data_IF_130477130186
#
_entry.id   IF_130477130186
#
_cell.length_a   1.000
_cell.length_b   1.000
_cell.length_c   1.000
_cell.angle_alpha   90.00
_cell.angle_beta   90.00
_cell.angle_gamma   90.00
#
_symmetry.space_group_name_H-M   'P 1'
#
loop_
_entity.id
_entity.type
_entity.pdbx_description
1 polymer ?
#
# COMPACT_ATOMS: atom_id res chain seq x y z
N UNK A 1 9.77 -7.55 50.86
CA UNK A 1 8.91 -6.97 49.76
C UNK A 1 9.42 -6.70 48.68
N UNK A 2 9.60 -7.33 47.52
CA UNK A 2 10.62 -7.31 46.63
C UNK A 2 9.75 -7.08 45.31
N UNK A 3 9.75 -5.48 44.59
CA UNK A 3 9.82 -5.04 43.92
C UNK A 3 10.79 -5.53 42.40
N UNK A 4 10.75 -6.46 42.01
CA UNK A 4 11.82 -7.35 40.88
C UNK A 4 11.30 -6.43 39.81
N UNK A 5 12.03 -5.20 39.38
CA UNK A 5 11.67 -4.48 38.29
C UNK A 5 12.18 -5.61 37.26
N UNK A 6 11.91 -6.12 36.61
CA UNK A 6 12.68 -6.72 35.22
C UNK A 6 12.28 -5.35 33.94
N UNK A 7 13.93 -4.82 34.23
CA UNK A 7 14.42 -4.23 33.17
C UNK A 7 14.16 -5.38 32.08
N UNK A 8 13.74 -5.42 31.23
CA UNK A 8 13.61 -6.12 30.15
C UNK A 8 14.41 -5.39 29.21
N UNK A 9 15.71 -6.30 28.88
CA UNK A 9 17.10 -6.00 28.11
C UNK A 9 16.17 -6.35 27.02
N UNK A 10 15.69 -5.24 26.16
CA UNK A 10 15.25 -5.04 25.08
C UNK A 10 16.57 -4.73 24.13
N UNK A 11 17.28 -5.98 23.69
CA UNK A 11 17.74 -6.55 22.54
C UNK A 11 18.11 -5.48 22.10
N UNK A 12 19.12 -4.45 21.57
CA UNK A 12 19.15 -3.41 20.41
C UNK A 12 18.80 -4.13 19.32
N UNK A 13 19.21 -5.64 19.32
CA UNK A 13 19.06 -6.23 18.10
C UNK A 13 17.21 -6.33 17.32
N UNK A 14 16.16 -6.32 18.24
CA UNK A 14 14.78 -6.95 17.92
C UNK A 14 14.51 -5.84 16.81
N UNK A 15 14.61 -4.35 17.02
CA UNK A 15 13.94 -3.34 16.20
C UNK A 15 14.87 -3.22 15.01
N UNK A 16 16.07 -3.94 15.14
CA UNK A 16 16.89 -3.98 13.51
C UNK A 16 16.40 -4.97 12.71
N UNK A 17 16.21 -6.20 13.68
CA UNK A 17 15.73 -7.52 12.85
C UNK A 17 14.25 -7.25 12.16
N UNK A 18 13.56 -6.69 12.93
CA UNK A 18 12.18 -6.13 12.17
C UNK A 18 12.11 -5.21 11.03
N UNK A 19 12.78 -4.00 11.10
CA UNK A 19 13.31 -3.20 10.19
C UNK A 19 14.18 -4.17 8.95
N UNK A 20 15.07 -5.15 9.05
CA UNK A 20 15.48 -5.43 7.77
C UNK A 20 14.45 -7.02 7.51
N UNK A 21 13.56 -7.30 8.15
CA UNK A 21 12.28 -7.91 7.73
C UNK A 21 11.36 -7.09 7.12
N UNK A 22 11.03 -5.90 7.64
CA UNK A 22 10.22 -5.44 6.72
C UNK A 22 11.04 -4.92 5.13
N UNK A 23 11.87 -4.63 5.21
CA UNK A 23 12.70 -3.91 4.06
C UNK A 23 12.52 -5.25 3.05
N UNK A 24 12.99 -6.47 3.72
CA UNK A 24 13.26 -7.65 2.75
C UNK A 24 11.54 -8.32 2.28
N UNK A 25 10.47 -8.20 3.04
CA UNK A 25 9.09 -8.30 2.69
C UNK A 25 8.65 -6.61 1.46
N UNK A 26 9.20 -5.87 2.00
CA UNK A 26 8.32 -4.76 1.04
C UNK A 26 9.50 -4.90 -0.34
N UNK A 27 10.20 -5.34 -0.41
CA UNK A 27 11.21 -5.47 -1.97
C UNK A 27 10.46 -7.06 -2.57
N UNK A 28 9.70 -7.61 -2.03
CA UNK A 28 8.95 -8.41 -3.06
C UNK A 28 7.61 -7.48 -3.73
N UNK A 29 7.32 -6.57 -3.22
CA UNK A 29 6.10 -5.83 -3.12
C UNK A 29 6.35 -4.34 -4.31
N UNK A 30 7.32 -4.37 -5.47
CA UNK A 30 7.27 -3.17 -5.81
C UNK A 30 5.75 -2.74 -6.35
N UNK A 31 5.69 -1.43 -6.44
CA UNK A 31 4.49 -0.76 -7.01
C UNK A 31 4.79 -0.41 -8.31
N UNK A 32 5.67 -0.50 -9.23
CA UNK A 32 5.84 -0.50 -10.64
C UNK A 32 5.34 -1.80 -11.19
N UNK A 33 5.84 -2.82 -10.51
CA UNK A 33 5.75 -3.98 -11.00
C UNK A 33 3.95 -4.26 -11.21
N UNK A 34 2.74 -3.69 -10.38
CA UNK A 34 1.48 -4.27 -10.71
C UNK A 34 0.93 -3.74 -12.10
N UNK A 35 1.69 -2.94 -13.06
CA UNK A 35 1.56 -2.75 -14.22
C UNK A 35 1.62 -4.03 -14.66
N UNK A 36 2.64 -4.52 -15.28
CA UNK A 36 2.77 -5.81 -16.04
C UNK A 36 1.98 -7.26 -15.57
N UNK A 37 2.31 -7.06 -13.83
CA UNK A 37 1.66 -8.11 -13.44
C UNK A 37 -0.01 -8.27 -13.82
N UNK A 38 -0.63 -6.76 -13.75
CA UNK A 38 -2.15 -6.95 -14.27
C UNK A 38 -2.33 -7.78 -15.54
N UNK A 39 -1.43 -7.55 -16.88
CA UNK A 39 -1.73 -8.07 -17.82
C UNK A 39 -1.04 -9.97 -17.84
N UNK A 40 0.52 -10.17 -17.48
CA UNK A 40 0.87 -11.12 -17.48
C UNK A 40 0.50 -12.04 -16.52
N UNK A 41 0.15 -11.88 -15.23
CA UNK A 41 -0.29 -12.96 -14.37
C UNK A 41 -1.74 -13.70 -14.38
N UNK A 42 -1.43 -14.96 -14.53
CA UNK A 42 -2.92 -15.92 -14.83
C UNK A 42 -3.86 -15.38 -13.21
N UNK A 43 -3.61 -15.19 -12.33
CA UNK A 43 -4.19 -14.91 -11.45
C UNK A 43 -4.99 -13.05 -11.46
N UNK A 44 -4.45 -12.57 -12.48
CA UNK A 44 -5.21 -11.21 -12.58
C UNK A 44 -6.45 -11.60 -13.22
N UNK A 45 -6.71 -12.60 -13.74
CA UNK A 45 -8.39 -12.89 -14.06
C UNK A 45 -9.01 -14.02 -12.72
N UNK A 46 -7.98 -14.43 -11.76
CA UNK A 46 -8.81 -14.52 -10.73
C UNK A 46 -9.19 -13.30 -9.75
N UNK A 47 -9.49 -12.43 -9.89
CA UNK A 47 -10.02 -11.19 -9.13
C UNK A 47 -11.27 -10.86 -9.69
N UNK A 48 -11.50 -11.48 -10.81
CA UNK A 48 -13.06 -11.20 -11.17
C UNK A 48 -13.77 -12.86 -10.74
N UNK A 49 -13.43 -13.38 -9.84
CA UNK A 49 -13.69 -14.48 -9.44
C UNK A 49 -14.72 -14.69 -8.24
N UNK A 50 -15.61 -15.31 -7.61
CA UNK A 50 -15.88 -15.61 -6.25
C UNK A 50 -14.76 -16.66 -5.26
N UNK A 51 -13.55 -16.70 -5.55
CA UNK A 51 -12.08 -17.24 -4.81
C UNK A 51 -10.86 -16.67 -5.44
N UNK A 52 -10.95 -15.66 -4.56
CA UNK A 52 -9.56 -14.71 -4.72
C UNK A 52 -8.81 -15.10 -3.99
N UNK A 53 -8.80 -16.01 -2.87
CA UNK A 53 -7.94 -16.07 -2.12
C UNK A 53 -6.93 -17.75 -2.76
N UNK A 54 -7.73 -18.28 -3.13
CA UNK A 54 -6.89 -19.49 -4.05
C UNK A 54 -5.41 -19.08 -5.04
N UNK A 55 -5.98 -18.27 -5.89
CA UNK A 55 -5.24 -17.49 -6.57
C UNK A 55 -4.25 -16.62 -5.83
N UNK A 56 -4.79 -16.26 -5.05
CA UNK A 56 -3.29 -15.02 -4.05
C UNK A 56 -2.47 -16.07 -3.45
N UNK A 57 -3.00 -17.56 -2.67
CA UNK A 57 -1.92 -18.01 -2.15
C UNK A 57 -0.92 -18.86 -3.30
N UNK A 58 -1.49 -18.54 -4.55
CA UNK A 58 -0.54 -19.48 -5.71
C UNK A 58 0.12 -18.33 -6.23
N UNK A 59 0.36 -17.21 -5.87
CA UNK A 59 1.19 -16.03 -6.55
C UNK A 59 2.63 -16.38 -6.16
N UNK A 60 3.61 -16.23 -7.24
CA UNK A 60 5.04 -16.38 -6.71
C UNK A 60 5.19 -15.02 -5.85
N UNK A 61 5.08 -13.84 -5.76
CA UNK A 61 5.17 -13.13 -4.58
C UNK A 61 5.00 -13.82 -3.17
N UNK A 62 3.44 -14.05 -3.26
CA UNK A 62 3.25 -14.75 -1.54
C UNK A 62 3.60 -15.63 -1.34
N UNK A 63 4.53 -16.85 -2.52
CA UNK A 63 5.27 -18.00 -2.02
C UNK A 63 6.65 -17.67 -1.81
N UNK A 64 6.76 -16.40 -2.02
CA UNK A 64 8.08 -15.43 -1.18
C UNK A 64 8.24 -15.15 -0.02
N UNK A 65 7.07 -14.59 0.42
CA UNK A 65 6.74 -13.76 1.83
C UNK A 65 6.57 -15.22 2.32
N UNK A 66 6.12 -16.23 2.20
CA UNK A 66 6.17 -17.07 3.07
C UNK A 66 7.52 -18.03 3.47
N UNK A 67 8.06 -18.32 2.22
CA UNK A 67 9.23 -19.10 2.59
C UNK A 67 10.22 -17.76 3.54
N UNK A 68 10.52 -16.37 2.86
CA UNK A 68 11.00 -14.99 3.80
C UNK A 68 10.58 -15.41 5.42
N UNK A 69 9.86 -15.73 5.47
CA UNK A 69 8.95 -15.52 6.93
C UNK A 69 8.56 -17.23 7.59
N UNK A 70 9.43 -18.33 7.22
CA UNK A 70 9.41 -19.21 7.55
C UNK A 70 10.38 -19.11 8.54
N UNK A 71 9.90 -20.14 9.99
CA UNK A 71 10.75 -20.05 11.00
C UNK A 71 11.23 -18.54 11.84
N UNK A 72 10.20 -17.67 11.33
CA UNK A 72 10.67 -16.42 12.19
C UNK A 72 9.68 -16.22 13.35
N UNK A 73 9.76 -15.92 14.53
CA UNK A 73 9.01 -15.88 15.63
C UNK A 73 7.97 -15.26 15.55
N UNK A 74 6.91 -15.65 16.81
CA UNK A 74 6.01 -15.00 16.86
C UNK A 74 5.28 -13.74 17.19
N UNK A 75 6.69 -13.44 17.57
CA UNK A 75 6.81 -12.00 18.19
C UNK A 75 7.03 -11.07 17.21
N UNK A 76 8.52 -11.06 16.68
CA UNK A 76 8.60 -10.51 15.42
C UNK A 76 7.41 -10.38 13.87
N UNK A 77 6.89 -11.59 14.10
CA UNK A 77 6.09 -11.59 13.16
C UNK A 77 4.60 -10.85 13.27
N UNK A 78 4.22 -10.72 14.91
CA UNK A 78 3.50 -9.79 14.98
C UNK A 78 3.60 -7.98 15.20
N UNK A 79 4.94 -8.04 15.52
CA UNK A 79 5.52 -6.47 15.16
C UNK A 79 5.64 -6.24 13.50
N UNK A 80 6.20 -7.41 12.53
CA UNK A 80 6.09 -6.94 11.27
C UNK A 80 4.62 -6.79 10.47
N UNK A 81 3.17 -7.84 11.04
CA UNK A 81 1.83 -7.22 10.90
C UNK A 81 1.29 -5.96 11.54
N UNK A 82 1.87 -5.38 12.95
CA UNK A 82 1.66 -4.12 13.11
C UNK A 82 2.22 -2.80 12.19
N UNK A 83 3.21 -2.65 11.74
CA UNK A 83 4.27 -2.00 11.02
C UNK A 83 3.55 -2.48 9.47
N UNK A 84 2.89 -3.26 9.12
CA UNK A 84 1.88 -3.59 7.58
C UNK A 84 0.75 -2.97 7.91
N UNK A 85 0.41 -3.11 8.71
CA UNK A 85 -0.64 -2.14 9.14
C UNK A 85 -0.59 -0.87 9.37
N UNK A 86 0.15 0.13 9.94
CA UNK A 86 0.31 1.32 10.04
C UNK A 86 0.63 1.96 8.84
N UNK A 87 1.57 0.75 8.01
CA UNK A 87 1.82 1.61 6.97
C UNK A 87 0.27 1.83 5.97
N UNK A 88 -0.11 0.51 6.05
CA UNK A 88 -1.86 0.80 5.16
C UNK A 88 -2.41 2.16 5.70
N UNK A 89 -2.48 1.96 7.04
CA UNK A 89 -3.34 3.19 7.43
C UNK A 89 -2.82 4.59 6.90
N UNK A 90 -1.70 4.88 7.45
CA UNK A 90 -1.15 5.86 6.01
C UNK A 90 -1.08 6.32 4.86
N UNK A 91 -1.38 5.11 4.20
CA UNK A 91 -0.96 4.93 2.48
C UNK A 91 -2.68 5.50 2.62
N UNK A 92 -3.81 4.78 3.34
CA UNK A 92 -4.76 5.29 2.94
C UNK A 92 -5.31 6.47 3.45
N UNK A 93 -4.68 7.40 4.82
CA UNK A 93 -4.70 8.54 4.69
C UNK A 93 -4.54 9.26 3.68
N UNK A 94 -3.11 9.47 2.89
CA UNK A 94 -2.61 9.84 1.81
C UNK A 94 -3.36 10.03 0.89
N UNK A 95 -4.00 8.60 0.36
CA UNK A 95 -4.54 8.65 -0.49
C UNK A 95 -5.72 9.51 -0.39
N UNK A 96 -6.61 9.62 -0.18
CA UNK A 96 -7.94 10.45 0.25
C UNK A 96 -7.45 12.24 0.34
N UNK A 97 -6.17 12.33 1.09
CA UNK A 97 -5.80 13.77 0.84
C UNK A 97 -5.56 14.25 -1.02
N UNK A 98 -4.88 12.75 -1.37
CA UNK A 98 -4.39 13.06 -2.97
C UNK A 98 -5.39 12.71 -4.06
N UNK A 99 -6.51 12.47 -3.60
CA UNK A 99 -7.62 12.39 -4.44
C UNK A 99 -8.56 14.20 -4.37
N UNK A 100 -8.40 14.51 -3.13
CA UNK A 100 -9.28 15.70 -2.46
C UNK A 100 -8.58 16.47 -3.53
N UNK A 101 -7.16 16.96 -3.11
CA UNK A 101 -5.99 18.04 -3.70
C UNK A 101 -6.31 17.98 -5.43
N UNK A 102 -5.75 16.64 -5.93
CA UNK A 102 -6.16 16.40 -7.51
C UNK A 102 -7.22 16.45 -7.43
N UNK A 103 -8.43 16.32 -7.30
CA UNK A 103 -9.67 16.72 -7.97
C UNK A 103 -10.17 18.60 -7.49
N UNK A 104 -9.72 18.78 -6.45
CA UNK A 104 -10.20 20.26 -6.14
C UNK A 104 -9.18 21.47 -6.55
N UNK A 105 -7.61 21.10 -6.76
CA UNK A 105 -6.95 22.43 -6.98
C UNK A 105 -7.13 22.73 -8.28
N UNK A 106 -7.23 21.61 -9.03
CA UNK A 106 -7.10 21.73 -10.53
C UNK A 106 -8.37 22.42 -11.29
N UNK A 107 -9.66 21.94 -10.58
CA UNK A 107 -10.97 22.31 -10.90
C UNK A 107 -10.87 23.71 -10.62
N UNK A 108 -10.46 24.27 -9.14
CA UNK A 108 -10.13 26.05 -8.84
C UNK A 108 -9.37 26.64 -9.06
N UNK A 109 -8.19 25.89 -10.30
CA UNK A 109 -7.07 26.81 -11.59
C UNK A 109 -7.77 27.23 -12.43
N UNK A 110 -8.93 25.75 -13.39
CA UNK A 110 -9.31 26.00 -13.88
C UNK A 110 -10.67 26.92 -14.23
N UNK A 111 -11.27 26.83 -13.11
CA UNK A 111 -12.36 28.23 -13.39
C UNK A 111 -12.21 29.61 -13.25
N UNK A 112 -10.64 29.82 -11.97
CA UNK A 112 -10.09 31.15 -11.92
C UNK A 112 -9.83 31.72 -13.38
N UNK A 113 -9.16 30.80 -14.79
CA UNK A 113 -8.42 31.15 -15.47
C UNK A 113 -9.62 31.36 -16.39
N UNK A 114 -10.70 30.37 -16.69
CA UNK A 114 -11.74 30.36 -17.23
C UNK A 114 -12.54 32.13 -16.54
N UNK A 115 -12.35 32.71 -16.04
CA UNK A 115 -13.12 34.11 -15.02
C UNK A 115 -12.12 34.52 -16.06
N UNK A 116 -10.75 34.87 -15.77
CA UNK A 116 -9.80 35.76 -16.43
C UNK A 116 -9.65 35.71 -17.80
N UNK A 117 -9.99 34.76 -18.48
CA UNK A 117 -9.52 34.72 -20.07
C UNK A 117 -10.23 33.83 -20.98
N UNK A 118 -11.21 33.42 -20.49
CA UNK A 118 -11.78 32.36 -21.03
C UNK A 118 -11.70 32.27 -22.47
N UNK A 119 -12.31 33.00 -23.53
CA UNK A 119 -11.89 33.00 -25.07
C UNK A 119 -10.35 32.60 -25.56
N UNK A 120 -9.50 33.07 -24.35
CA UNK A 120 -8.12 32.91 -24.60
C UNK A 120 -7.45 31.50 -24.20
N UNK A 121 -8.68 30.70 -23.68
CA UNK A 121 -8.00 29.44 -23.31
C UNK A 121 -8.59 28.02 -23.95
N UNK A 122 -9.41 28.35 -24.51
CA UNK A 122 -9.63 27.60 -25.85
C UNK A 122 -8.38 27.64 -26.62
N UNK A 123 -8.07 28.69 -27.38
CA UNK A 123 -6.96 29.29 -28.30
C UNK A 123 -5.89 28.30 -27.87
N UNK A 124 -5.31 28.61 -26.76
CA UNK A 124 -4.18 27.85 -25.77
C UNK A 124 -3.84 26.46 -25.82
N UNK A 125 -5.06 25.98 -25.39
CA UNK A 125 -5.85 24.40 -25.56
C UNK A 125 -5.11 23.87 -26.77
N UNK A 126 -5.67 24.53 -28.01
CA UNK A 126 -5.51 24.35 -29.28
C UNK A 126 -4.07 24.81 -29.58
N UNK A 127 -3.70 25.74 -29.22
CA UNK A 127 -2.16 26.06 -29.53
C UNK A 127 -0.91 24.92 -28.98
N UNK A 128 -1.57 24.79 -27.81
CA UNK A 128 -0.62 23.95 -26.98
C UNK A 128 -0.97 22.34 -26.38
N UNK A 129 -1.65 21.62 -27.98
CA UNK A 129 -2.11 20.35 -27.30
C UNK A 129 -1.06 19.18 -26.68
N UNK A 130 0.16 19.41 -27.06
CA UNK A 130 0.93 18.24 -26.51
C UNK A 130 1.59 18.72 -25.01
N UNK A 131 1.75 20.33 -24.97
CA UNK A 131 1.49 20.74 -23.46
C UNK A 131 0.84 20.62 -22.60
N UNK A 132 -0.75 20.73 -22.79
CA UNK A 132 -1.84 20.64 -22.30
C UNK A 132 -1.96 18.99 -22.28
N UNK A 133 -1.78 18.25 -23.07
CA UNK A 133 -1.65 16.21 -22.83
C UNK A 133 -0.58 16.08 -21.89
N UNK A 134 0.39 16.60 -21.86
CA UNK A 134 1.50 15.90 -20.88
C UNK A 134 1.20 16.92 -19.36
N UNK A 135 0.52 18.04 -19.08
CA UNK A 135 -0.02 17.97 -17.95
C UNK A 135 -0.97 17.44 -17.33
N UNK A 136 -2.83 17.24 -18.36
CA UNK A 136 -3.31 16.00 -18.20
C UNK A 136 -2.59 14.72 -17.50
N UNK A 137 -1.92 14.08 -18.31
CA UNK A 137 -1.38 13.10 -17.93
C UNK A 137 -0.16 13.08 -16.81
N UNK A 138 0.50 13.79 -16.43
CA UNK A 138 0.97 14.13 -15.20
C UNK A 138 0.48 13.95 -14.17
N UNK A 139 -0.93 14.89 -13.98
CA UNK A 139 -2.29 15.32 -12.94
C UNK A 139 -2.55 13.62 -12.99
N UNK A 140 -2.79 12.76 -14.00
CA UNK A 140 -3.29 11.37 -13.64
C UNK A 140 -2.46 10.62 -12.65
N UNK A 141 -1.43 10.65 -13.30
CA UNK A 141 0.05 9.71 -13.15
C UNK A 141 0.29 9.37 -11.97
N UNK A 142 -0.26 10.79 -11.10
CA UNK A 142 0.44 11.21 -9.37
C UNK A 142 -0.58 9.72 -8.75
N UNK A 143 -2.03 10.32 -9.09
CA UNK A 143 -3.25 9.55 -8.11
C UNK A 143 -3.42 8.25 -8.52
N UNK A 144 -2.64 7.79 -9.99
CA UNK A 144 -2.83 6.41 -10.28
C UNK A 144 -1.54 5.74 -9.29
N UNK A 145 -0.53 6.37 -9.32
CA UNK A 145 0.45 5.73 -8.34
C UNK A 145 0.46 5.80 -6.61
N UNK A 146 -0.49 6.91 -6.10
CA UNK A 146 -0.39 6.49 -4.91
C UNK A 146 -2.29 5.26 -4.76
N UNK A 147 -2.93 5.41 -6.04
CA UNK A 147 -3.42 4.44 -5.61
C UNK A 147 -2.96 2.97 -5.49
N UNK A 148 -2.01 2.27 -6.57
CA UNK A 148 -1.13 1.64 -6.83
C UNK A 148 -0.49 1.20 -5.61
N UNK A 149 0.01 1.95 -4.94
CA UNK A 149 0.68 2.10 -3.59
C UNK A 149 -0.29 1.23 -2.51
N UNK A 150 -1.12 1.94 -2.17
CA UNK A 150 -2.37 1.83 -1.38
C UNK A 150 -2.78 0.50 -1.61
N UNK A 151 -3.28 -0.07 -3.16
CA UNK A 151 -3.40 -1.34 -3.46
C UNK A 151 -2.13 -2.11 -2.65
N UNK A 152 -1.27 -1.78 -3.25
CA UNK A 152 -0.13 -2.96 -2.63
C UNK A 152 0.20 -3.06 -1.21
N UNK A 153 -0.24 -1.91 -0.46
CA UNK A 153 0.04 -1.98 0.79
C UNK A 153 -1.01 -3.22 1.62
N UNK A 154 -2.53 -3.18 1.18
CA UNK A 154 -3.62 -4.10 1.39
C UNK A 154 -2.73 -5.51 0.92
N UNK A 155 -2.51 -5.68 -0.17
CA UNK A 155 -1.87 -6.95 -0.93
C UNK A 155 -0.68 -7.69 0.41
N UNK A 156 0.55 -6.66 0.99
CA UNK A 156 0.96 -7.24 1.91
C UNK A 156 0.26 -7.93 3.17
N UNK A 157 -1.15 -6.58 3.75
CA UNK A 157 -1.65 -7.26 4.80
C UNK A 157 -2.21 -8.60 4.49
N UNK A 158 -2.64 -8.92 3.49
CA UNK A 158 -3.67 -9.63 2.95
C UNK A 158 -2.43 -11.37 3.13
N UNK A 159 -1.21 -11.07 2.60
CA UNK A 159 -0.51 -12.38 2.72
C UNK A 159 -0.07 -12.46 4.20
N UNK A 160 0.39 -11.38 5.11
CA UNK A 160 0.41 -12.07 6.22
C UNK A 160 -0.63 -12.20 7.24
N UNK A 161 -1.50 -12.49 6.21
CA UNK A 161 -2.83 -12.58 7.49
C UNK A 161 -3.19 -14.36 6.70
N UNK A 162 -3.02 -14.35 5.41
CA UNK A 162 -3.28 -15.65 5.15
C UNK A 162 -1.70 -16.68 5.58
N UNK A 163 -0.61 -16.09 5.83
CA UNK A 163 0.46 -16.85 6.66
C UNK A 163 0.20 -16.84 7.92
N UNK A 164 -0.65 -16.22 8.92
CA UNK A 164 -1.35 -16.15 10.17
C UNK A 164 -2.40 -17.01 10.18
N UNK A 165 -2.76 -17.88 9.20
CA UNK A 165 -4.40 -18.47 9.12
C UNK A 165 -3.86 -20.04 9.27
N UNK A 166 -2.52 -19.82 8.15
CA UNK A 166 -1.98 -20.97 7.96
C UNK A 166 -1.05 -21.73 9.23
N UNK A 167 -0.30 -20.60 9.88
CA UNK A 167 0.56 -21.00 11.61
C UNK A 167 -0.68 -21.74 12.38
N UNK A 168 -2.22 -21.48 12.34
CA UNK A 168 -3.28 -21.60 13.41
C UNK A 168 -2.66 -20.27 14.53
N UNK A 169 -2.71 -19.18 14.15
CA UNK A 169 -2.71 -18.50 14.91
C UNK A 169 -3.86 -17.46 15.13
N UNK A 170 -3.84 -17.02 16.10
CA UNK A 170 -5.05 -16.01 16.64
C UNK A 170 -5.09 -15.06 15.86
N UNK A 171 -6.02 -14.53 15.17
CA UNK A 171 -6.46 -13.67 14.10
C UNK A 171 -5.53 -12.04 15.43
N UNK A 172 -4.74 -11.29 14.52
CA UNK A 172 -4.25 -9.92 15.49
C UNK A 172 -6.10 -9.44 14.88
N UNK A 173 -6.67 -8.89 15.84
CA UNK A 173 -7.79 -8.38 16.05
C UNK A 173 -7.82 -7.15 15.99
N UNK A 174 -7.09 -6.40 14.98
CA UNK A 174 -7.75 -4.89 15.36
C UNK A 174 -8.66 -4.23 16.24
N UNK A 175 -9.60 -4.60 15.88
CA UNK A 175 -11.05 -4.49 17.22
C UNK A 175 -10.24 -4.55 18.85
N UNK A 176 -9.27 -5.05 19.31
CA UNK A 176 -8.65 -4.74 20.66
C UNK A 176 -7.86 -3.76 20.67
N UNK A 177 -7.94 -3.03 19.84
CA UNK A 177 -7.60 -1.49 19.99
C UNK A 177 -8.91 -0.34 20.02
N UNK A 178 -10.15 -1.32 20.18
CA UNK A 178 -11.20 -0.33 20.40
C UNK A 178 -11.66 0.37 21.51
N UNK A 179 -11.15 -0.98 22.21
CA UNK A 179 -12.10 -0.56 23.60
C UNK A 179 -10.96 0.16 24.72
N UNK A 180 -10.60 1.94 24.36
CA UNK A 180 -10.81 2.88 25.27
C UNK A 180 -11.05 3.95 25.10
#
# INVERSE_FOLDING_TARGET
MRIVGETVERSGTEPAELWRLWRSLHRLFPTWALIPESFVTPGAWGYLGLDFLSGFRRNPTTLKAFALLDGVSDALFDGLTALAALNARRQDQLLRVVIVAYLTVPLSILALVAELAGADLMSFVKAHQNITLWIALTLTAAPVGYMMSTWRSKQVIGVLDLIRIERQQRPYTALELRDE
#
